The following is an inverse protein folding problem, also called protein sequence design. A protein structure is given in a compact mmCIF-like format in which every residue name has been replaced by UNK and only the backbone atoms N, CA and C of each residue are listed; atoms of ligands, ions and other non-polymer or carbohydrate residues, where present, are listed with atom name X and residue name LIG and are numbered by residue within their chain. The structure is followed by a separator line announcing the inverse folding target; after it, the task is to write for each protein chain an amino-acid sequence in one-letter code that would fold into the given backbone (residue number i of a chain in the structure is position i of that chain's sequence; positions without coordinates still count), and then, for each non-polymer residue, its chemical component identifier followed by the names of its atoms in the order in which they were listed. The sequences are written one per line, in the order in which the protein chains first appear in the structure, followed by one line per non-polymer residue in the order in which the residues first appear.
data_IF_984083108121
#
_entry.id   IF_984083108121
#
_cell.length_a   1.000
_cell.length_b   1.000
_cell.length_c   1.000
_cell.angle_alpha   90.00
_cell.angle_beta   90.00
_cell.angle_gamma   90.00
#
_symmetry.space_group_name_H-M   'P 1'
#
loop_
_entity.id
_entity.type
_entity.pdbx_description
1 polymer ?
#
# COMPACT_ATOMS: atom_id res chain seq x y z
N UNK A 1 34.00 7.98 10.79
CA UNK A 1 33.65 7.04 10.42
C UNK A 1 32.23 6.87 10.09
N UNK A 2 31.88 6.09 9.63
CA UNK A 2 30.51 5.49 8.74
C UNK A 2 29.79 4.68 10.07
N UNK A 3 28.87 5.33 9.78
CA UNK A 3 27.71 3.96 10.61
C UNK A 3 27.07 3.83 9.63
N UNK A 4 26.31 2.47 10.50
CA UNK A 4 25.55 1.41 9.56
C UNK A 4 23.97 2.52 9.40
N UNK A 5 23.14 1.91 8.62
CA UNK A 5 22.33 2.83 8.22
C UNK A 5 21.04 1.83 7.14
N UNK A 6 19.96 1.96 7.51
CA UNK A 6 19.17 1.49 6.69
C UNK A 6 17.92 2.43 6.38
N UNK A 7 16.81 2.74 5.09
CA UNK A 7 15.93 2.98 5.11
C UNK A 7 14.60 2.38 5.51
N UNK A 8 13.49 2.95 5.68
CA UNK A 8 12.27 2.74 5.82
C UNK A 8 11.36 3.44 5.05
N UNK A 9 10.86 2.59 4.03
CA UNK A 9 10.07 3.05 2.89
C UNK A 9 8.73 2.59 2.92
N UNK A 10 7.44 3.34 2.28
CA UNK A 10 6.32 2.37 1.51
C UNK A 10 6.57 2.70 0.12
N UNK A 11 6.80 1.80 -0.39
CA UNK A 11 7.05 1.60 -2.15
C UNK A 11 5.62 1.20 -3.01
N UNK A 12 5.42 1.21 -4.02
CA UNK A 12 4.95 0.58 -4.57
C UNK A 12 5.32 0.27 -5.99
N UNK A 13 5.43 -1.21 -6.60
CA UNK A 13 6.05 -1.07 -7.58
C UNK A 13 5.08 -0.75 -8.61
N UNK A 14 5.25 -0.06 -9.42
CA UNK A 14 4.09 0.69 -10.24
C UNK A 14 3.85 -0.84 -11.52
N UNK A 15 4.99 -1.08 -11.79
CA UNK A 15 4.61 -2.31 -12.80
C UNK A 15 3.61 -3.42 -12.78
N UNK A 16 3.57 -3.87 -11.23
CA UNK A 16 2.94 -4.75 -10.47
C UNK A 16 1.24 -4.01 -10.11
N UNK A 17 1.70 -2.90 -10.14
CA UNK A 17 -0.05 -2.58 -10.18
C UNK A 17 -0.81 -2.85 -10.97
N UNK A 18 0.06 -1.71 -11.90
CA UNK A 18 -0.35 -2.27 -13.76
C UNK A 18 -1.10 -3.52 -14.19
N UNK A 19 -0.08 -4.49 -13.61
CA UNK A 19 -0.60 -5.47 -14.21
C UNK A 19 -1.66 -6.02 -13.26
N UNK A 20 -1.57 -6.19 -11.94
CA UNK A 20 -2.97 -6.08 -10.99
C UNK A 20 -4.09 -5.87 -11.59
N UNK A 21 -3.99 -4.51 -12.10
CA UNK A 21 -5.25 -3.74 -12.66
C UNK A 21 -5.92 -4.40 -14.01
N UNK A 22 -4.74 -5.10 -14.80
CA UNK A 22 -5.10 -5.65 -16.14
C UNK A 22 -5.41 -7.07 -15.82
N UNK A 23 -4.88 -7.83 -14.77
CA UNK A 23 -5.68 -9.47 -14.56
C UNK A 23 -6.83 -8.71 -14.35
N UNK A 24 -7.02 -8.07 -13.18
CA UNK A 24 -8.66 -7.95 -12.75
C UNK A 24 -9.19 -7.54 -13.92
N UNK A 25 -9.22 -6.80 -14.52
CA UNK A 25 -9.79 -6.57 -15.85
C UNK A 25 -10.35 -7.59 -16.49
N UNK A 26 -9.44 -8.51 -17.05
CA UNK A 26 -9.49 -9.66 -17.82
C UNK A 26 -10.68 -10.40 -17.17
N UNK A 27 -10.60 -10.51 -15.60
CA UNK A 27 -11.27 -11.60 -15.05
C UNK A 27 -12.57 -10.99 -15.04
N UNK A 28 -12.81 -9.68 -15.16
CA UNK A 28 -14.31 -8.89 -15.08
C UNK A 28 -14.33 -9.80 -16.25
N UNK A 29 -13.94 -9.57 -17.33
CA UNK A 29 -14.49 -9.63 -19.01
C UNK A 29 -14.79 -11.13 -19.12
N UNK A 30 -14.29 -11.85 -18.45
CA UNK A 30 -14.46 -13.50 -18.89
C UNK A 30 -15.54 -14.32 -17.78
N UNK A 31 -15.87 -13.32 -16.53
CA UNK A 31 -16.33 -13.79 -16.05
C UNK A 31 -18.15 -14.54 -15.94
N UNK A 32 -18.90 -15.29 -15.97
CA UNK A 32 -20.09 -15.31 -16.26
C UNK A 32 -21.20 -14.44 -15.38
N UNK A 33 -20.86 -14.22 -13.64
CA UNK A 33 -21.22 -13.39 -12.59
C UNK A 33 -21.68 -12.16 -13.28
N UNK A 34 -20.16 -11.41 -14.14
CA UNK A 34 -20.31 -10.12 -15.00
C UNK A 34 -20.52 -10.25 -16.60
N UNK A 35 -21.30 -11.47 -16.96
CA UNK A 35 -22.10 -11.09 -18.33
C UNK A 35 -23.02 -10.06 -18.03
N UNK A 36 -23.04 -9.16 -19.51
CA UNK A 36 -23.90 -8.26 -19.25
C UNK A 36 -23.92 -6.93 -18.39
N UNK A 37 -23.22 -6.99 -17.58
CA UNK A 37 -22.64 -6.19 -16.69
C UNK A 37 -22.31 -5.50 -17.07
N UNK A 38 -22.17 -3.55 -15.89
CA UNK A 38 -21.50 -2.46 -16.49
C UNK A 38 -20.60 -2.45 -15.41
N UNK A 39 -19.79 -3.31 -15.25
CA UNK A 39 -18.79 -3.46 -13.87
C UNK A 39 -17.47 -3.35 -14.81
N UNK A 40 -16.84 -1.87 -14.12
CA UNK A 40 -15.28 -1.83 -14.83
C UNK A 40 -14.46 -1.43 -13.85
N UNK A 41 -13.36 -1.55 -14.25
CA UNK A 41 -12.17 -1.18 -13.60
C UNK A 41 -10.94 -0.38 -14.22
N UNK A 42 -10.26 0.60 -13.71
CA UNK A 42 -9.57 1.48 -14.71
C UNK A 42 -8.77 2.15 -14.21
N UNK A 43 -7.13 2.32 -14.19
CA UNK A 43 -6.52 2.91 -13.87
C UNK A 43 -5.43 4.23 -14.28
N UNK A 44 -5.36 5.08 -13.20
CA UNK A 44 -5.17 6.35 -13.78
C UNK A 44 -3.84 6.71 -12.72
N UNK A 45 -2.73 6.36 -13.01
CA UNK A 45 -1.73 6.47 -11.59
C UNK A 45 -1.75 5.89 -10.72
N UNK A 46 -1.81 6.35 -9.87
CA UNK A 46 -2.59 5.79 -8.40
C UNK A 46 -3.98 6.06 -8.07
N UNK A 47 -4.69 5.89 -9.10
CA UNK A 47 -6.14 5.83 -8.53
C UNK A 47 -6.73 4.58 -9.42
N UNK A 48 -7.71 3.89 -8.94
CA UNK A 48 -8.50 3.09 -9.48
C UNK A 48 -9.99 3.15 -9.53
N UNK A 49 -10.88 3.63 -10.52
CA UNK A 49 -11.71 3.79 -10.35
C UNK A 49 -12.44 2.31 -10.71
N UNK A 50 -13.66 2.32 -10.16
CA UNK A 50 -14.59 1.01 -10.18
C UNK A 50 -15.93 1.63 -10.31
N UNK A 51 -16.52 0.79 -11.56
CA UNK A 51 -17.99 0.81 -11.26
C UNK A 51 -18.68 -0.61 -11.48
N UNK A 52 -19.96 -0.71 -10.97
CA UNK A 52 -20.54 -1.64 -10.78
C UNK A 52 -21.83 -1.61 -10.92
N UNK A 53 -22.50 -2.33 -10.84
CA UNK A 53 -24.13 -2.38 -11.13
C UNK A 53 -24.77 -2.00 -9.62
N UNK A 54 -24.56 -2.69 -8.96
CA UNK A 54 -24.81 -2.69 -7.23
C UNK A 54 -23.75 -2.81 -6.20
N UNK A 55 -23.89 -2.86 -4.76
CA UNK A 55 -23.17 -2.73 -4.04
C UNK A 55 -22.46 -4.39 -3.78
N UNK A 56 -23.46 -5.42 -4.37
CA UNK A 56 -22.90 -6.95 -4.54
C UNK A 56 -21.92 -6.75 -5.52
N UNK A 57 -21.75 -6.44 -6.45
CA UNK A 57 -20.75 -6.64 -7.91
C UNK A 57 -20.20 -5.38 -7.41
N UNK A 58 -19.95 -4.27 -7.05
CA UNK A 58 -18.85 -3.65 -6.54
C UNK A 58 -17.82 -4.33 -5.33
N UNK A 59 -18.33 -4.83 -4.31
CA UNK A 59 -17.75 -5.87 -4.12
C UNK A 59 -16.66 -6.80 -4.07
N UNK A 60 -17.87 -7.82 -5.32
CA UNK A 60 -17.08 -8.64 -6.04
C UNK A 60 -15.92 -7.96 -6.72
N UNK A 61 -15.80 -6.97 -7.38
CA UNK A 61 -14.50 -6.26 -8.31
C UNK A 61 -13.47 -6.09 -7.47
N UNK A 62 -14.29 -5.56 -5.91
CA UNK A 62 -12.89 -5.13 -4.72
C UNK A 62 -12.10 -6.52 -4.41
N UNK A 63 -13.01 -7.21 -4.25
CA UNK A 63 -12.38 -8.87 -3.93
C UNK A 63 -11.53 -9.08 -5.15
N UNK A 64 -11.83 -9.11 -6.43
CA UNK A 64 -11.03 -9.43 -7.34
C UNK A 64 -9.51 -8.75 -7.53
N UNK A 65 -10.08 -7.27 -7.58
CA UNK A 65 -8.53 -6.36 -7.46
C UNK A 65 -7.66 -6.60 -6.09
N UNK A 66 -7.92 -6.96 -5.20
CA UNK A 66 -7.41 -7.39 -3.85
C UNK A 66 -6.35 -8.27 -3.98
N UNK A 67 -7.51 -10.10 -5.15
CA UNK A 67 -6.50 -11.14 -4.68
C UNK A 67 -5.43 -10.99 -5.69
N UNK A 68 -6.04 -10.10 -7.15
CA UNK A 68 -4.57 -9.80 -8.00
C UNK A 68 -3.61 -8.64 -7.48
N UNK A 69 -3.86 -8.02 -6.75
CA UNK A 69 -2.72 -7.24 -5.65
C UNK A 69 -2.03 -8.08 -5.08
N UNK A 70 -2.79 -9.17 -4.23
CA UNK A 70 -2.00 -10.24 -3.64
C UNK A 70 -1.14 -10.79 -4.29
N UNK A 71 -1.79 -11.51 -4.96
CA UNK A 71 -0.44 -12.20 -6.10
C UNK A 71 0.84 -11.63 -6.91
N UNK A 72 0.28 -10.14 -6.88
CA UNK A 72 1.44 -9.24 -7.48
C UNK A 72 2.57 -8.51 -6.38
N UNK A 73 2.24 -9.20 -5.12
CA UNK A 73 3.26 -8.53 -3.88
C UNK A 73 2.40 -7.18 -3.44
N UNK A 74 1.51 -6.83 -3.93
CA UNK A 74 0.78 -5.27 -3.31
C UNK A 74 0.33 -5.71 -2.11
N UNK A 75 0.69 -5.12 -0.74
CA UNK A 75 -0.06 -4.98 0.73
C UNK A 75 -1.33 -4.50 0.09
N UNK A 76 -2.36 -5.08 1.15
CA UNK A 76 -3.57 -4.52 1.09
C UNK A 76 -4.02 -3.09 1.68
N UNK A 77 -2.65 -2.97 2.66
CA UNK A 77 -2.44 -1.83 3.64
C UNK A 77 -2.40 -0.58 2.41
N UNK A 78 -1.70 -0.69 1.36
CA UNK A 78 -1.43 0.57 0.52
C UNK A 78 -3.06 1.13 -0.59
N UNK A 79 -3.97 0.76 -0.43
CA UNK A 79 -5.26 0.37 -0.55
C UNK A 79 -5.88 1.04 0.15
N UNK A 80 -6.45 2.40 -0.28
CA UNK A 80 -7.22 3.57 0.63
C UNK A 80 -8.60 3.54 -0.08
N UNK A 81 -9.97 3.31 0.51
CA UNK A 81 -11.28 3.34 -0.52
C UNK A 81 -11.42 4.66 -0.01
N UNK A 82 -12.07 5.36 -1.18
CA UNK A 82 -13.16 6.29 -1.33
C UNK A 82 -14.38 6.16 -1.21
N UNK A 83 -14.92 7.42 -1.27
CA UNK A 83 -16.45 7.13 -0.75
C UNK A 83 -17.38 6.34 -1.62
N UNK A 84 -18.35 5.04 -2.06
CA UNK A 84 -19.03 5.01 -2.94
C UNK A 84 -20.18 6.16 -3.40
N UNK A 85 -20.45 6.18 -4.73
CA UNK A 85 -21.33 7.27 -5.35
C UNK A 85 -21.93 7.12 -5.98
N UNK A 86 -23.17 7.11 -6.62
CA UNK A 86 -23.84 6.84 -7.28
C UNK A 86 -23.12 7.60 -8.84
N UNK A 87 -23.19 6.52 -9.81
CA UNK A 87 -23.16 7.03 -11.32
C UNK A 87 -23.86 6.94 -12.47
N UNK A 88 -24.02 6.39 -13.61
CA UNK A 88 -24.74 6.88 -14.53
C UNK A 88 -26.00 5.44 -14.18
N UNK A 89 -26.70 5.50 -15.13
CA UNK A 89 -27.83 4.70 -15.27
C UNK A 89 -27.85 3.57 -13.96
N UNK A 90 -28.11 4.02 -13.00
CA UNK A 90 -28.51 3.59 -11.23
C UNK A 90 -27.04 2.72 -10.63
N UNK A 91 -25.79 2.98 -11.53
CA UNK A 91 -24.74 2.30 -11.27
C UNK A 91 -23.75 2.72 -9.85
N UNK A 92 -22.79 2.33 -9.47
CA UNK A 92 -22.19 2.95 -8.44
C UNK A 92 -20.63 2.90 -8.74
N UNK A 93 -20.29 4.03 -8.14
CA UNK A 93 -18.43 4.28 -8.60
C UNK A 93 -18.24 4.59 -7.31
N UNK A 94 -16.70 3.63 -7.50
CA UNK A 94 -15.73 3.96 -5.97
C UNK A 94 -14.30 3.97 -6.71
N UNK A 95 -13.61 5.14 -5.89
CA UNK A 95 -11.75 4.73 -6.46
C UNK A 95 -11.41 4.75 -5.12
N UNK A 96 -10.21 3.40 -5.34
CA UNK A 96 -9.61 3.55 -4.73
C UNK A 96 -8.31 3.77 -4.99
N UNK A 97 -6.98 4.60 -3.78
CA UNK A 97 -6.57 5.07 -3.63
C UNK A 97 -5.19 4.26 -3.56
N UNK A 98 -3.97 3.87 -4.56
CA UNK A 98 -3.06 3.43 -4.05
C UNK A 98 -2.07 4.30 -3.24
N UNK A 99 -1.63 4.17 -1.80
CA UNK A 99 -0.64 5.27 -1.12
C UNK A 99 0.40 4.69 -1.47
N UNK A 100 1.68 5.50 -1.37
CA UNK A 100 3.28 5.54 -0.97
C UNK A 100 3.73 6.68 -0.74
N UNK A 101 4.99 6.43 -0.05
CA UNK A 101 5.51 7.07 0.70
C UNK A 101 5.33 7.30 2.12
N UNK A 102 6.07 7.64 3.21
CA UNK A 102 5.33 7.19 4.51
C UNK A 102 5.35 8.94 5.25
N UNK A 103 3.89 9.68 5.39
CA UNK A 103 3.41 11.03 5.33
C UNK A 103 4.26 11.59 7.10
N UNK A 104 4.92 12.86 7.32
CA UNK A 104 5.70 12.76 8.15
C UNK A 104 5.35 12.67 9.54
N UNK A 105 3.11 12.76 9.53
CA UNK A 105 3.12 12.34 10.87
C UNK A 105 3.79 10.82 11.29
N UNK A 106 3.23 9.70 10.36
CA UNK A 106 3.52 8.57 10.46
C UNK A 106 4.47 8.27 10.75
N UNK A 107 5.81 8.99 10.07
CA UNK A 107 7.27 8.80 10.74
C UNK A 107 7.67 9.33 11.80
N UNK A 108 7.45 10.43 12.41
CA UNK A 108 6.74 10.86 13.72
C UNK A 108 6.74 9.76 14.68
N UNK A 109 5.61 8.98 14.30
CA UNK A 109 5.28 8.05 15.46
C UNK A 109 6.21 6.80 15.44
N UNK A 110 6.72 6.60 14.15
CA UNK A 110 8.00 5.11 13.72
C UNK A 110 8.91 5.94 14.77
N UNK A 111 9.40 7.50 15.03
CA UNK A 111 10.73 7.72 15.46
C UNK A 111 9.87 7.68 16.79
N UNK A 112 9.17 7.97 17.55
CA UNK A 112 8.65 7.96 18.84
C UNK A 112 8.58 6.42 19.31
N UNK A 113 8.01 5.48 18.83
CA UNK A 113 7.99 4.27 18.89
C UNK A 113 9.75 3.61 19.09
N UNK A 114 10.41 4.32 18.21
CA UNK A 114 12.16 3.84 18.09
C UNK A 114 12.50 4.42 19.33
N UNK A 115 12.32 5.63 19.99
CA UNK A 115 12.60 6.57 21.08
C UNK A 115 12.43 5.60 22.43
N UNK A 116 11.05 5.11 22.40
CA UNK A 116 10.49 4.60 23.90
C UNK A 116 11.64 3.20 23.88
N UNK A 117 11.47 2.70 22.25
CA UNK A 117 12.38 1.46 23.03
C UNK A 117 13.50 1.46 23.51
N UNK A 118 13.83 2.89 23.24
CA UNK A 118 15.57 3.32 24.04
C UNK A 118 16.56 2.15 23.68
N UNK A 119 16.63 1.90 21.92
CA UNK A 119 17.38 1.82 21.59
C UNK A 119 18.52 2.58 21.15
N UNK A 120 19.59 2.35 20.65
CA UNK A 120 21.09 2.83 20.19
C UNK A 120 20.94 3.42 18.47
N UNK A 121 20.44 3.83 18.64
CA UNK A 121 20.09 4.23 16.78
C UNK A 121 19.66 5.79 16.67
N UNK A 122 19.80 6.35 15.22
CA UNK A 122 19.48 8.13 15.31
C UNK A 122 18.37 7.61 14.25
N UNK A 123 17.87 8.46 14.08
CA UNK A 123 16.70 8.84 12.67
C UNK A 123 16.55 9.97 12.56
N UNK A 124 16.38 10.08 10.79
CA UNK A 124 16.38 10.84 10.14
C UNK A 124 14.83 11.27 9.15
N UNK A 125 14.39 11.91 9.27
CA UNK A 125 13.06 11.64 8.28
C UNK A 125 13.10 12.63 6.86
N UNK A 126 13.00 11.74 5.99
CA UNK A 126 13.23 13.01 4.40
C UNK A 126 12.84 12.29 3.59
N UNK A 127 12.27 13.15 2.58
CA UNK A 127 11.87 12.06 1.38
C UNK A 127 10.93 11.10 1.81
N UNK A 128 9.68 11.38 2.74
CA UNK A 128 8.52 10.24 2.83
C UNK A 128 9.25 9.14 3.38
N UNK A 129 10.01 9.35 4.29
CA UNK A 129 11.19 7.94 4.37
C UNK A 129 11.81 8.29 5.38
N UNK A 130 11.94 6.77 6.35
CA UNK A 130 12.64 7.55 7.49
C UNK A 130 14.12 6.49 7.60
N UNK A 131 15.39 7.40 7.72
CA UNK A 131 16.70 6.66 7.34
C UNK A 131 16.68 6.25 9.30
N UNK A 132 17.49 5.25 9.49
CA UNK A 132 17.97 4.73 10.59
C UNK A 132 19.42 4.66 10.84
N UNK A 133 20.01 5.10 11.64
CA UNK A 133 21.22 4.85 11.52
C UNK A 133 22.30 4.24 13.30
N UNK A 134 23.18 4.07 12.77
CA UNK A 134 23.79 3.25 14.79
C UNK A 134 25.45 3.03 14.28
N UNK A 135 26.21 2.64 14.71
CA UNK A 135 27.31 2.32 15.06
C UNK A 135 27.61 0.75 14.99
N UNK A 136 26.20 0.34 15.35
CA UNK A 136 25.93 -1.40 16.03
C UNK A 136 25.47 -1.81 14.75
N UNK A 137 25.37 -2.77 14.09
CA UNK A 137 24.35 -3.78 13.19
C UNK A 137 23.98 -4.22 13.85
N UNK A 138 23.97 -4.64 15.16
CA UNK A 138 22.49 -5.41 16.16
C UNK A 138 22.13 -4.51 16.58
N UNK A 139 22.03 -2.97 16.67
CA UNK A 139 20.84 -2.34 17.19
C UNK A 139 19.75 -1.83 16.26
N UNK A 140 20.81 -1.26 14.63
CA UNK A 140 19.89 -1.55 13.46
C UNK A 140 18.96 -2.81 13.44
N UNK A 141 19.12 -3.89 13.71
CA UNK A 141 18.40 -5.25 13.80
C UNK A 141 17.40 -5.30 14.22
N UNK A 142 17.71 -4.46 16.03
CA UNK A 142 16.90 -4.09 16.64
C UNK A 142 15.48 -3.67 16.14
N UNK A 143 16.03 -2.41 15.76
CA UNK A 143 15.06 -1.60 15.16
C UNK A 143 14.42 -2.25 13.83
N UNK A 144 14.62 -2.61 13.22
CA UNK A 144 13.95 -3.12 12.14
C UNK A 144 12.79 -4.49 12.98
N UNK A 145 12.85 -5.45 13.70
CA UNK A 145 12.49 -6.01 14.56
C UNK A 145 10.93 -5.60 14.99
N UNK A 146 11.19 -4.14 15.67
CA UNK A 146 10.57 -3.74 16.49
C UNK A 146 9.56 -3.02 15.72
N UNK A 147 9.75 -2.49 14.27
CA UNK A 147 8.98 -2.19 13.53
C UNK A 147 8.51 -2.77 12.72
N UNK A 148 8.76 -4.02 12.41
CA UNK A 148 7.72 -5.54 11.92
C UNK A 148 6.94 -5.87 12.66
N UNK A 149 7.26 -5.67 14.00
CA UNK A 149 5.94 -6.63 14.78
C UNK A 149 4.84 -5.26 15.41
N UNK A 150 5.08 -4.19 14.55
CA UNK A 150 4.35 -3.10 15.07
C UNK A 150 3.01 -3.01 13.90
N UNK A 151 1.71 -3.15 14.64
CA UNK A 151 0.55 -3.23 13.28
C UNK A 151 0.00 -1.79 12.71
N UNK A 152 1.15 -1.70 11.86
CA UNK A 152 0.85 -0.50 10.84
C UNK A 152 -0.23 -0.36 9.90
N UNK A 153 -0.72 1.03 9.52
CA UNK A 153 -1.99 0.28 8.57
C UNK A 153 -1.75 0.83 7.35
N UNK A 154 -0.24 0.85 6.77
CA UNK A 154 0.39 1.20 5.74
C UNK A 154 1.31 -0.07 5.32
N UNK A 155 2.19 0.01 4.70
CA UNK A 155 3.12 -1.37 4.24
C UNK A 155 4.36 -0.72 4.58
N UNK A 156 5.18 -1.48 4.47
CA UNK A 156 7.36 -0.65 5.05
C UNK A 156 7.62 -2.01 4.67
N UNK A 157 8.85 -1.27 3.56
CA UNK A 157 10.18 -2.02 3.62
C UNK A 157 11.45 -1.61 3.85
N UNK A 158 12.29 -2.48 4.14
CA UNK A 158 13.73 -2.27 4.95
C UNK A 158 14.61 -2.28 3.64
N UNK A 159 15.28 -1.30 3.02
CA UNK A 159 16.18 -0.87 1.65
C UNK A 159 17.41 -0.03 2.24
N UNK A 160 18.15 -0.17 1.34
CA UNK A 160 19.52 0.53 0.98
C UNK A 160 20.49 0.54 2.23
N UNK A 161 20.48 -0.79 2.90
CA UNK A 161 21.72 -0.84 3.80
C UNK A 161 22.95 -0.71 3.46
N UNK A 162 23.33 -0.27 4.68
CA UNK A 162 25.19 0.13 4.05
C UNK A 162 25.60 0.19 5.31
#
# INVERSE_FOLDING_TARGET
MSDFSFDIVSKIEKQSLEDAVNQAQREIATRFDFKNSKSSIEQAGTAITIVADDEMKLRNVIDILQNKCVKRGISLKALTYGKVEPASQGSLRQVVTVEEGIATDRAKKLVQAIKDAKLKVSTQIQDEQLRVSSKSKDDLQKAITLVKGMDLEYPVQFVNYR
#
